data_IF_070970110759
#
_entry.id   IF_070970110759
#
_cell.length_a   1.000
_cell.length_b   1.000
_cell.length_c   1.000
_cell.angle_alpha   90.00
_cell.angle_beta   90.00
_cell.angle_gamma   90.00
#
_symmetry.space_group_name_H-M   'P 1'
#
loop_
_entity.id
_entity.type
_entity.pdbx_description
1 polymer ?
#
# COMPACT_ATOMS: atom_id res chain seq x y z
N UNK A 1 -29.17 27.40 -14.30
CA UNK A 1 -27.33 27.68 -14.08
C UNK A 1 -27.05 27.48 -12.63
N UNK A 2 -28.09 28.22 -11.30
CA UNK A 2 -27.15 27.82 -10.21
C UNK A 2 -26.89 26.65 -9.26
N UNK A 3 -27.78 25.54 -9.49
CA UNK A 3 -27.86 24.15 -8.79
C UNK A 3 -26.82 23.48 -10.04
N UNK A 4 -26.24 23.79 -11.08
CA UNK A 4 -24.78 22.92 -11.69
C UNK A 4 -23.97 23.08 -11.00
N UNK A 5 -23.57 24.32 -10.62
CA UNK A 5 -22.61 24.76 -9.87
C UNK A 5 -22.98 24.36 -8.49
N UNK A 6 -23.56 24.06 -7.48
CA UNK A 6 -24.03 23.64 -6.58
C UNK A 6 -23.62 22.12 -6.23
N UNK A 7 -23.97 21.30 -7.54
CA UNK A 7 -23.62 19.94 -7.42
C UNK A 7 -21.82 19.80 -7.44
N UNK A 8 -21.43 20.53 -8.87
CA UNK A 8 -19.67 20.37 -8.94
C UNK A 8 -19.26 20.91 -7.58
N UNK A 9 -19.65 21.99 -6.87
CA UNK A 9 -18.68 21.97 -5.52
C UNK A 9 -19.19 21.07 -4.10
N UNK A 10 -20.25 20.64 -4.38
CA UNK A 10 -20.56 19.48 -3.56
C UNK A 10 -19.51 18.14 -3.72
N UNK A 11 -19.51 17.37 -5.43
CA UNK A 11 -18.66 16.42 -6.06
C UNK A 11 -17.15 16.85 -5.41
N UNK A 12 -16.32 18.14 -5.59
CA UNK A 12 -15.55 18.32 -5.04
C UNK A 12 -15.50 18.34 -3.74
N UNK A 13 -16.04 18.90 -2.73
CA UNK A 13 -16.05 18.48 -1.38
C UNK A 13 -15.88 17.37 -0.82
N UNK A 14 -16.31 15.97 -1.75
CA UNK A 14 -16.94 14.78 -1.36
C UNK A 14 -15.19 14.31 -1.78
N UNK A 15 -15.01 14.66 -2.89
CA UNK A 15 -13.46 14.13 -3.13
C UNK A 15 -12.11 14.75 -2.60
N UNK A 16 -12.19 15.97 -1.88
CA UNK A 16 -11.37 16.29 -0.81
C UNK A 16 -11.89 15.98 0.21
N UNK A 17 -13.25 14.92 0.61
CA UNK A 17 -13.30 14.49 2.06
C UNK A 17 -12.39 12.91 1.82
N UNK A 18 -12.89 12.53 0.90
CA UNK A 18 -12.04 11.01 0.42
C UNK A 18 -10.49 11.06 0.52
N UNK A 19 -10.34 11.80 -0.33
CA UNK A 19 -8.56 12.49 -0.33
C UNK A 19 -8.19 13.40 0.64
N UNK A 20 -8.35 13.87 2.42
CA UNK A 20 -8.17 15.10 2.66
C UNK A 20 -6.89 15.73 2.70
N UNK A 21 -5.54 14.72 2.41
CA UNK A 21 -4.22 15.47 1.83
C UNK A 21 -4.10 15.62 0.70
N UNK A 22 -3.42 16.97 0.49
CA UNK A 22 -3.55 17.41 -0.72
C UNK A 22 -2.53 16.55 -1.53
N UNK A 23 -1.80 15.77 -1.07
CA UNK A 23 -0.60 15.25 -1.46
C UNK A 23 -1.28 13.78 -1.91
N UNK A 24 -2.25 13.31 -1.27
CA UNK A 24 -3.01 11.88 -1.83
C UNK A 24 -4.07 12.30 -3.14
N UNK A 25 -4.57 13.44 -3.35
CA UNK A 25 -4.69 13.80 -4.39
C UNK A 25 -4.18 14.03 -5.48
N UNK A 26 -3.26 14.82 -5.22
CA UNK A 26 -1.95 14.77 -6.39
C UNK A 26 -1.59 13.62 -6.46
N UNK A 27 -1.28 12.44 -5.92
CA UNK A 27 -0.42 11.14 -6.28
C UNK A 27 -2.20 10.66 -7.17
N UNK A 28 -2.76 10.59 -6.77
CA UNK A 28 -3.81 9.82 -7.57
C UNK A 28 -3.87 10.35 -8.39
N UNK A 29 -3.74 11.70 -9.26
CA UNK A 29 -4.42 11.99 -10.31
C UNK A 29 -3.03 12.13 -11.39
N UNK A 30 -2.15 12.34 -10.56
CA UNK A 30 -0.41 11.87 -11.17
C UNK A 30 -0.60 10.50 -11.95
N UNK A 31 -1.17 9.44 -10.81
CA UNK A 31 -1.43 8.39 -11.23
C UNK A 31 -2.15 7.55 -12.24
N UNK A 32 -3.65 8.67 -12.41
CA UNK A 32 -4.07 8.54 -13.37
C UNK A 32 -3.63 9.23 -14.75
N UNK A 33 -3.07 10.19 -14.65
CA UNK A 33 -2.46 11.17 -15.79
C UNK A 33 -1.43 10.25 -16.33
N UNK A 34 -0.61 9.40 -15.72
CA UNK A 34 0.94 8.88 -15.73
C UNK A 34 -0.15 6.92 -16.82
N UNK A 35 -1.40 6.76 -16.38
CA UNK A 35 -2.66 5.86 -16.90
C UNK A 35 -2.78 6.21 -18.22
N UNK A 36 -3.34 7.13 -18.25
CA UNK A 36 -4.07 7.66 -19.48
C UNK A 36 -3.08 8.08 -20.51
N UNK A 37 -2.00 8.74 -20.00
CA UNK A 37 -1.07 8.95 -21.30
C UNK A 37 -0.27 7.77 -21.88
N UNK A 38 0.19 6.58 -20.73
CA UNK A 38 0.65 5.05 -20.55
C UNK A 38 -0.29 4.56 -21.56
N UNK A 39 -1.71 4.14 -21.49
CA UNK A 39 -2.49 3.87 -22.13
C UNK A 39 -2.96 4.72 -23.69
N UNK A 40 -2.75 6.03 -23.75
CA UNK A 40 -2.83 6.68 -25.11
C UNK A 40 -1.35 6.21 -26.11
N UNK A 41 -0.28 5.71 -25.49
CA UNK A 41 1.33 6.16 -26.10
C UNK A 41 1.34 4.60 -26.28
N UNK A 42 0.69 3.65 -25.59
CA UNK A 42 0.78 2.44 -25.88
C UNK A 42 0.09 2.01 -27.66
N UNK A 43 -1.63 2.79 -26.99
CA UNK A 43 -1.90 2.16 -28.70
C UNK A 43 -1.49 2.87 -29.63
N UNK A 44 -1.28 3.81 -29.42
CA UNK A 44 -1.13 4.83 -30.84
C UNK A 44 0.58 4.71 -31.04
N UNK A 45 1.78 4.17 -30.71
CA UNK A 45 3.18 4.25 -30.77
C UNK A 45 3.48 2.51 -30.88
N UNK A 46 2.88 1.69 -30.36
CA UNK A 46 2.91 0.06 -29.77
C UNK A 46 4.14 -0.18 -28.59
N UNK A 47 4.13 1.13 -27.74
CA UNK A 47 5.55 0.95 -26.64
C UNK A 47 5.62 0.45 -25.49
N UNK A 48 5.19 -0.95 -26.02
CA UNK A 48 5.55 -2.08 -24.73
C UNK A 48 6.38 -1.89 -23.28
N UNK A 49 7.20 -1.44 -23.39
CA UNK A 49 7.66 -0.73 -22.10
C UNK A 49 7.28 0.70 -21.22
N UNK A 50 6.72 1.24 -22.15
CA UNK A 50 5.89 2.55 -22.11
C UNK A 50 4.46 1.78 -20.91
N UNK A 51 3.66 0.85 -21.81
CA UNK A 51 2.86 -0.21 -20.76
C UNK A 51 2.85 -0.86 -19.89
N UNK A 52 4.21 -1.69 -19.79
CA UNK A 52 4.39 -2.16 -18.51
C UNK A 52 4.73 -0.99 -17.66
N UNK A 53 5.55 0.28 -17.72
CA UNK A 53 6.05 0.97 -16.39
C UNK A 53 4.66 1.47 -16.13
N UNK A 54 3.73 2.25 -16.84
CA UNK A 54 2.75 2.68 -16.93
C UNK A 54 1.54 1.46 -15.82
N UNK A 55 1.20 0.28 -16.15
CA UNK A 55 0.38 -0.63 -15.92
C UNK A 55 1.32 -0.51 -14.16
N UNK A 56 3.02 -1.10 -14.00
CA UNK A 56 2.82 -1.07 -12.63
C UNK A 56 2.90 -0.01 -12.05
N UNK A 57 2.35 1.39 -12.52
CA UNK A 57 2.07 2.43 -11.45
C UNK A 57 0.51 2.46 -11.46
N UNK A 58 -0.05 1.58 -12.32
CA UNK A 58 -1.34 1.58 -12.11
C UNK A 58 -1.54 0.78 -10.79
N UNK A 59 -0.64 -0.91 -10.93
CA UNK A 59 -1.11 -1.52 -9.88
C UNK A 59 -1.13 -0.65 -8.41
N UNK A 60 -0.29 -0.15 -8.00
CA UNK A 60 -0.33 0.75 -6.59
C UNK A 60 -2.30 1.75 -6.37
N UNK A 61 -2.27 2.08 -7.50
CA UNK A 61 -3.56 2.86 -7.77
C UNK A 61 -5.46 2.05 -7.63
N UNK A 62 -4.75 0.65 -8.02
CA UNK A 62 -5.75 -0.15 -8.22
C UNK A 62 -5.58 -0.56 -6.43
N UNK A 63 -4.48 -0.86 -5.85
CA UNK A 63 -4.52 -1.41 -4.09
C UNK A 63 -4.86 -0.39 -3.85
N UNK A 64 -4.41 0.95 -3.70
CA UNK A 64 -5.30 2.01 -3.36
C UNK A 64 -6.60 2.16 -3.18
N UNK A 65 -7.34 1.85 -4.11
CA UNK A 65 -8.53 2.08 -4.65
C UNK A 65 -9.19 0.76 -3.70
N UNK A 66 -8.35 -0.75 -3.86
CA UNK A 66 -9.53 -1.48 -3.76
C UNK A 66 -9.59 -1.67 -1.94
N UNK A 67 -8.19 -0.99 -1.24
CA UNK A 67 -7.78 -1.26 0.17
C UNK A 67 -8.52 -0.16 0.99
N UNK A 68 -8.03 1.35 0.22
CA UNK A 68 -8.09 2.49 1.32
C UNK A 68 -9.63 2.81 1.19
N UNK A 69 -10.07 2.98 -0.12
CA UNK A 69 -11.74 3.37 -0.32
C UNK A 69 -12.38 2.75 0.35
N UNK A 70 -12.76 1.36 0.33
CA UNK A 70 -13.85 1.10 1.21
C UNK A 70 -13.61 1.35 2.50
N UNK A 71 -13.00 1.69 3.12
CA UNK A 71 -12.13 1.98 4.60
C UNK A 71 -12.85 3.06 4.75
N UNK A 72 -12.56 4.64 3.92
CA UNK A 72 -12.40 5.69 3.59
C UNK A 72 -14.37 6.54 3.68
N UNK A 73 -14.78 5.21 2.57
CA UNK A 73 -16.27 5.67 2.73
C UNK A 73 -17.21 5.19 3.68
N UNK A 74 -17.01 4.24 4.18
CA UNK A 74 -17.44 3.88 5.54
C UNK A 74 -16.90 4.43 6.67
N UNK A 75 -15.78 5.49 6.95
CA UNK A 75 -15.44 6.38 7.63
C UNK A 75 -16.19 7.72 7.69
N UNK A 76 -16.11 8.18 6.16
CA UNK A 76 -17.17 9.08 6.20
C UNK A 76 -18.80 9.30 5.86
N UNK A 77 -19.14 7.78 6.04
CA UNK A 77 -20.63 7.88 5.72
C UNK A 77 -21.08 7.90 7.32
N UNK A 78 -20.31 7.38 8.27
CA UNK A 78 -20.39 7.60 9.82
C UNK A 78 -20.27 9.05 10.36
N UNK A 79 -19.36 9.64 9.71
CA UNK A 79 -18.91 10.82 10.91
C UNK A 79 -19.73 11.55 10.79
N UNK A 80 -19.43 12.29 12.14
CA UNK A 80 -20.60 13.33 12.89
C UNK A 80 -20.80 14.82 11.90
N UNK A 81 -19.80 15.47 11.18
CA UNK A 81 -19.55 16.58 10.89
C UNK A 81 -20.02 16.29 9.45
N UNK A 82 -20.07 15.16 8.66
CA UNK A 82 -20.63 14.21 7.20
C UNK A 82 -22.23 14.11 7.25
N UNK A 83 -22.73 14.04 8.42
CA UNK A 83 -23.99 13.71 8.63
C UNK A 83 -24.69 14.83 7.87
N UNK A 84 -24.05 15.85 8.04
CA UNK A 84 -24.79 17.12 8.03
C UNK A 84 -25.28 17.51 6.73
N UNK A 85 -24.53 16.72 5.51
CA UNK A 85 -24.30 16.79 4.26
C UNK A 85 -25.46 15.92 3.53
N UNK A 86 -26.81 16.56 3.19
CA UNK A 86 -27.73 15.79 2.62
C UNK A 86 -27.18 15.15 0.86
N UNK A 87 -27.70 13.79 0.77
CA UNK A 87 -27.17 13.22 -0.10
C UNK A 87 -25.93 12.79 -0.34
N UNK A 88 -25.12 13.11 1.13
CA UNK A 88 -23.67 12.66 0.70
C UNK A 88 -23.43 10.91 0.21
N UNK A 89 -24.45 9.92 1.33
CA UNK A 89 -24.41 8.58 1.03
C UNK A 89 -24.95 8.32 -0.53
N UNK A 90 -25.37 9.40 -1.03
CA UNK A 90 -25.57 8.67 -2.65
C UNK A 90 -24.61 9.28 -3.65
N UNK A 91 -23.67 10.42 -2.98
CA UNK A 91 -22.88 11.10 -3.52
C UNK A 91 -21.59 9.69 -3.81
N UNK A 92 -21.43 9.25 -2.39
CA UNK A 92 -20.44 8.84 -2.10
C UNK A 92 -20.90 6.92 -3.02
N UNK A 93 -22.19 6.78 -2.57
CA UNK A 93 -22.21 5.62 -3.65
C UNK A 93 -21.49 5.57 -5.37
N UNK A 94 -22.45 6.67 -5.47
CA UNK A 94 -21.88 7.16 -7.06
C UNK A 94 -20.82 7.36 -7.40
N UNK A 95 -19.78 8.14 -6.84
CA UNK A 95 -17.78 7.95 -6.43
C UNK A 95 -17.68 6.56 -6.65
N UNK A 96 -18.19 5.88 -5.59
CA UNK A 96 -17.82 4.19 -5.64
C UNK A 96 -18.12 3.40 -6.93
N UNK A 97 -19.24 3.56 -8.02
CA UNK A 97 -19.33 3.03 -8.82
C UNK A 97 -18.48 3.34 -9.89
N UNK A 98 -18.34 4.82 -9.85
CA UNK A 98 -17.15 5.14 -10.82
C UNK A 98 -15.91 4.64 -10.71
N UNK A 99 -15.48 4.28 -9.44
CA UNK A 99 -14.34 4.12 -8.99
C UNK A 99 -14.21 2.88 -9.89
N UNK A 100 -14.59 2.12 -9.27
CA UNK A 100 -14.88 0.43 -9.94
C UNK A 100 -14.90 0.66 -11.29
N UNK A 101 -15.46 1.63 -11.93
CA UNK A 101 -15.79 0.98 -13.25
C UNK A 101 -14.58 1.04 -13.88
N UNK A 102 -13.87 2.34 -13.82
CA UNK A 102 -12.45 2.50 -13.91
C UNK A 102 -11.71 2.13 -13.66
N UNK A 103 -11.34 1.65 -12.36
CA UNK A 103 -10.99 0.38 -12.07
C UNK A 103 -10.43 -1.19 -12.97
N UNK A 104 -11.68 -1.36 -12.86
CA UNK A 104 -12.48 -2.68 -14.03
C UNK A 104 -11.42 -2.74 -15.55
N UNK A 105 -11.60 -0.96 -16.21
CA UNK A 105 -10.82 -0.81 -17.27
C UNK A 105 -9.67 -0.42 -17.04
N UNK A 106 -9.01 -0.50 -16.35
CA UNK A 106 -7.35 -0.03 -15.66
C UNK A 106 -7.01 -1.74 -15.31
N UNK A 107 -7.76 -2.60 -14.69
CA UNK A 107 -7.34 -4.55 -14.91
C UNK A 107 -7.14 -4.96 -16.62
N UNK A 108 -8.73 -4.68 -16.74
CA UNK A 108 -8.36 -4.97 -18.83
C UNK A 108 -7.26 -4.88 -19.60
N UNK A 109 -7.15 -2.95 -19.17
CA UNK A 109 -6.04 -2.87 -19.88
C UNK A 109 -4.84 -2.97 -19.62
N UNK A 110 -4.05 -3.70 -18.21
CA UNK A 110 -3.52 -4.41 -17.50
C UNK A 110 -3.14 -6.12 -18.38
N UNK A 111 -4.38 -6.27 -18.19
CA UNK A 111 -4.33 -8.14 -19.07
C UNK A 111 -3.85 -7.72 -21.08
N UNK A 112 -4.41 -6.91 -21.22
CA UNK A 112 -4.12 -6.86 -22.87
C UNK A 112 -3.15 -6.76 -22.76
N UNK A 113 -2.13 -5.79 -22.30
CA UNK A 113 -0.57 -5.53 -22.01
C UNK A 113 0.04 -6.93 -22.34
N UNK A 114 -0.48 -7.74 -21.04
CA UNK A 114 0.02 -9.19 -20.90
C UNK A 114 0.29 -10.15 -21.71
N UNK A 115 -0.76 -9.95 -23.39
CA UNK A 115 -0.80 -10.34 -24.16
C UNK A 115 -1.23 -11.44 -24.27
N UNK A 116 -1.68 -12.12 -23.06
CA UNK A 116 -2.35 -13.32 -23.23
C UNK A 116 -3.67 -13.72 -23.68
N UNK A 117 -4.54 -12.35 -23.67
CA UNK A 117 -6.02 -12.36 -24.12
C UNK A 117 -5.68 -10.85 -24.99
N UNK A 118 -6.82 -11.08 -26.04
CA UNK A 118 -7.18 -9.56 -26.26
C UNK A 118 -7.99 -9.22 -25.47
N UNK A 119 -8.38 -8.17 -25.47
CA UNK A 119 -9.74 -7.11 -24.84
C UNK A 119 -10.56 -7.94 -25.82
N UNK A 120 -11.91 -7.91 -25.01
CA UNK A 120 -13.20 -8.41 -25.14
C UNK A 120 -14.46 -7.63 -24.40
N UNK A 121 -15.44 -7.14 -24.82
CA UNK A 121 -16.59 -6.79 -23.99
C UNK A 121 -16.96 -7.64 -22.66
N UNK A 122 -16.82 -9.29 -23.24
CA UNK A 122 -17.52 -10.06 -22.27
C UNK A 122 -16.07 -10.45 -21.31
N UNK A 123 -15.05 -10.47 -21.55
CA UNK A 123 -14.20 -9.72 -20.74
C UNK A 123 -14.21 -8.76 -19.68
N UNK A 124 -14.59 -7.51 -20.12
CA UNK A 124 -14.69 -6.39 -19.32
C UNK A 124 -16.04 -6.24 -18.30
N UNK A 125 -17.07 -7.44 -18.93
CA UNK A 125 -17.90 -7.13 -18.20
C UNK A 125 -18.12 -7.84 -16.98
N UNK A 126 -17.18 -9.17 -17.16
CA UNK A 126 -16.71 -10.24 -16.51
C UNK A 126 -15.99 -9.50 -15.19
N UNK A 127 -14.74 -8.81 -15.36
CA UNK A 127 -13.75 -8.19 -14.86
C UNK A 127 -14.59 -7.18 -13.83
N UNK A 128 -15.65 -6.44 -14.86
CA UNK A 128 -16.58 -4.89 -13.67
C UNK A 128 -17.30 -5.49 -12.68
N UNK A 129 -18.03 -7.06 -13.10
CA UNK A 129 -18.97 -7.81 -11.95
C UNK A 129 -17.82 -8.20 -10.82
N UNK A 130 -16.69 -8.80 -10.98
CA UNK A 130 -15.79 -9.15 -9.78
C UNK A 130 -15.62 -8.23 -9.09
N UNK A 131 -14.94 -7.31 -9.67
CA UNK A 131 -14.64 -6.17 -9.31
C UNK A 131 -15.48 -4.71 -8.23
N UNK A 132 -17.09 -5.13 -8.77
CA UNK A 132 -18.09 -4.67 -8.52
C UNK A 132 -18.43 -5.28 -7.09
N UNK A 133 -17.90 -7.20 -6.88
CA UNK A 133 -18.04 -7.65 -5.81
C UNK A 133 -17.43 -7.43 -4.53
N UNK A 134 -15.94 -7.55 -5.05
CA UNK A 134 -14.92 -7.56 -4.36
C UNK A 134 -15.52 -5.55 -3.50
N UNK A 135 -15.12 -5.04 -3.98
CA UNK A 135 -15.97 -3.67 -4.09
C UNK A 135 -17.19 -3.80 -2.80
N UNK A 136 -18.33 -4.11 -2.90
CA UNK A 136 -19.48 -4.58 -2.25
C UNK A 136 -18.84 -5.71 -1.08
N UNK A 137 -18.35 -5.93 -0.91
CA UNK A 137 -18.46 -7.56 0.05
C UNK A 137 -17.10 -6.90 0.77
N UNK A 138 -16.30 -5.61 0.47
CA UNK A 138 -15.52 -4.77 0.86
C UNK A 138 -16.05 -3.77 1.92
N UNK A 139 -16.62 -2.87 1.49
CA UNK A 139 -17.44 -2.16 2.07
C UNK A 139 -18.61 -3.07 3.42
N UNK A 140 -19.03 -4.08 2.97
CA UNK A 140 -19.81 -4.85 3.98
C UNK A 140 -18.98 -5.21 5.26
N UNK A 141 -18.09 -5.71 4.82
CA UNK A 141 -16.60 -6.45 5.66
C UNK A 141 -15.92 -4.69 6.58
N UNK A 142 -16.09 -4.02 5.78
CA UNK A 142 -15.73 -2.21 7.11
C UNK A 142 -16.67 -1.83 7.70
N UNK A 143 -17.81 -2.36 7.18
CA UNK A 143 -18.96 -2.33 8.57
C UNK A 143 -18.84 -2.71 9.90
N UNK A 144 -18.65 -3.29 10.02
CA UNK A 144 -18.51 -4.57 11.06
C UNK A 144 -16.90 -4.50 11.52
N UNK A 145 -15.99 -4.74 11.20
CA UNK A 145 -14.24 -4.45 11.21
C UNK A 145 -13.66 -3.38 10.60
N UNK A 146 -12.96 -2.50 10.93
CA UNK A 146 -11.93 -2.02 10.27
C UNK A 146 -10.99 -2.93 9.51
N UNK A 147 -10.70 -3.66 10.52
CA UNK A 147 -9.89 -4.67 9.33
C UNK A 147 -9.95 -5.68 8.18
N UNK A 148 -11.32 -5.81 7.96
CA UNK A 148 -12.23 -6.30 6.92
C UNK A 148 -11.73 -6.33 5.72
N UNK A 149 -10.90 -4.90 5.38
CA UNK A 149 -9.99 -4.77 3.93
C UNK A 149 -8.81 -5.91 3.61
N UNK A 150 -8.60 -6.62 4.52
CA UNK A 150 -7.11 -7.99 3.89
C UNK A 150 -8.16 -9.05 3.48
N UNK A 151 -9.44 -9.15 3.70
CA UNK A 151 -9.83 -10.52 3.37
C UNK A 151 -10.18 -9.79 1.79
N UNK A 152 -10.11 -8.58 1.14
CA UNK A 152 -10.15 -8.75 0.22
C UNK A 152 -9.13 -9.35 -1.46
N UNK A 153 -8.05 -9.74 -0.49
CA UNK A 153 -7.18 -10.35 -1.66
C UNK A 153 -7.33 -11.60 -1.14
N UNK A 154 -8.42 -12.04 -0.58
CA UNK A 154 -9.04 -13.58 -0.69
C UNK A 154 -10.20 -13.80 -1.49
N UNK A 155 -10.69 -12.87 -1.33
CA UNK A 155 -11.63 -12.89 -2.26
C UNK A 155 -11.75 -12.43 -3.93
N UNK A 156 -10.24 -11.18 -3.98
CA UNK A 156 -10.16 -11.42 -5.77
C UNK A 156 -9.45 -13.13 -6.26
N UNK A 157 -8.84 -13.37 -5.21
CA UNK A 157 -7.78 -14.48 -5.31
C UNK A 157 -8.95 -15.85 -5.95
N UNK A 158 -10.09 -15.91 -5.35
CA UNK A 158 -11.29 -16.87 -5.17
C UNK A 158 -12.18 -16.83 -6.67
N UNK A 159 -12.21 -15.36 -7.36
CA UNK A 159 -12.70 -15.14 -8.38
C UNK A 159 -12.14 -15.50 -9.62
N UNK A 160 -10.53 -15.74 -9.01
CA UNK A 160 -9.71 -16.20 -10.63
C UNK A 160 -10.50 -17.23 -11.78
N UNK A 161 -10.80 -18.24 -11.01
CA UNK A 161 -11.01 -19.81 -11.83
C UNK A 161 -12.29 -19.56 -12.40
N UNK A 162 -12.93 -18.44 -11.89
CA UNK A 162 -14.57 -18.44 -11.78
C UNK A 162 -14.68 -17.26 -13.65
N UNK A 163 -13.40 -16.52 -13.51
CA UNK A 163 -13.47 -15.93 -15.39
C UNK A 163 -13.69 -17.04 -16.37
N UNK A 164 -12.88 -18.16 -16.45
CA UNK A 164 -13.25 -19.09 -17.42
C UNK A 164 -15.03 -19.51 -17.31
N UNK A 165 -15.72 -19.69 -16.82
CA UNK A 165 -17.23 -19.77 -16.18
C UNK A 165 -18.48 -18.99 -16.71
N UNK A 166 -17.75 -17.61 -16.03
CA UNK A 166 -18.29 -16.11 -16.92
C UNK A 166 -17.76 -16.15 -18.46
N UNK A 167 -16.97 -15.88 -18.81
CA UNK A 167 -16.84 -16.21 -20.05
C UNK A 167 -17.02 -16.71 -21.62
N UNK A 168 -18.14 -17.92 -20.71
CA UNK A 168 -19.11 -18.50 -21.55
C UNK A 168 -20.32 -18.23 -21.74
N UNK A 169 -20.83 -17.47 -20.55
CA UNK A 169 -22.01 -16.62 -20.16
C UNK A 169 -22.41 -15.57 -20.91
N UNK A 170 -23.10 -15.24 -21.58
CA UNK A 170 -23.74 -14.33 -22.35
C UNK A 170 -23.37 -12.50 -21.49
N UNK A 171 -22.53 -11.75 -22.12
CA UNK A 171 -22.36 -10.94 -21.23
C UNK A 171 -23.98 -9.85 -20.89
N UNK A 172 -24.75 -9.74 -21.94
CA UNK A 172 -26.27 -9.39 -20.64
C UNK A 172 -26.63 -9.78 -19.62
N UNK A 173 -26.23 -11.45 -19.93
CA UNK A 173 -27.04 -11.62 -18.29
C UNK A 173 -25.78 -11.24 -17.16
N UNK A 174 -24.62 -11.34 -17.34
CA UNK A 174 -23.41 -10.80 -16.24
C UNK A 174 -24.01 -9.49 -15.93
N UNK A 175 -24.48 -8.15 -17.34
CA UNK A 175 -24.57 -7.08 -16.73
C UNK A 175 -25.73 -6.70 -15.99
N UNK A 176 -26.41 -6.97 -16.05
CA UNK A 176 -28.08 -7.24 -15.71
C UNK A 176 -27.68 -7.71 -13.93
N UNK A 177 -26.89 -8.62 -14.16
CA UNK A 177 -26.46 -9.36 -12.55
C UNK A 177 -25.52 -8.00 -11.87
N UNK A 178 -24.56 -7.36 -12.56
CA UNK A 178 -24.06 -6.30 -11.80
C UNK A 178 -24.77 -5.37 -11.38
N UNK A 179 -25.79 -5.13 -12.42
CA UNK A 179 -27.22 -3.97 -12.32
C UNK A 179 -27.71 -4.06 -11.03
N UNK A 180 -28.15 -5.55 -10.97
CA UNK A 180 -28.70 -6.00 -9.48
C UNK A 180 -28.20 -6.17 -8.98
N UNK A 181 -26.97 -6.42 -8.34
CA UNK A 181 -26.32 -6.51 -7.13
C UNK A 181 -25.73 -5.22 -6.33
N UNK A 182 -25.38 -3.96 -7.34
CA UNK A 182 -25.65 -3.06 -7.33
C UNK A 182 -26.87 -2.09 -6.55
N UNK A 183 -27.75 -2.95 -7.29
CA UNK A 183 -28.94 -2.10 -6.30
C UNK A 183 -28.82 -2.67 -5.46
N UNK A 184 -29.28 -3.90 -4.97
CA UNK A 184 -29.06 -4.51 -3.51
C UNK A 184 -28.12 -3.87 -2.86
N UNK A 185 -26.57 -3.72 -2.54
CA UNK A 185 -26.08 -2.89 -2.11
C UNK A 185 -26.51 -1.89 -2.09
N UNK A 186 -26.69 -0.92 -3.08
CA UNK A 186 -27.80 0.59 -2.69
C UNK A 186 -28.88 0.85 -1.69
N UNK A 187 -30.04 -0.55 -1.88
CA UNK A 187 -30.86 -0.52 -0.53
C UNK A 187 -29.74 -1.02 0.88
N UNK A 188 -29.23 -1.52 0.81
CA UNK A 188 -28.81 -1.78 1.90
C UNK A 188 -27.99 -0.98 2.56
N UNK A 189 -27.01 -0.08 1.53
CA UNK A 189 -26.14 1.10 1.90
C UNK A 189 -26.83 2.31 2.81
N UNK A 190 -27.98 2.32 1.64
CA UNK A 190 -28.86 3.46 2.53
C UNK A 190 -29.94 3.58 3.81
N UNK A 191 -30.23 1.74 3.63
CA UNK A 191 -30.50 1.32 5.10
C UNK A 191 -30.06 0.76 6.19
N UNK A 192 -28.31 1.40 5.81
CA UNK A 192 -27.36 1.03 7.25
C UNK A 192 -27.54 1.99 8.34
N UNK A 193 -27.50 1.75 9.55
CA UNK A 193 -27.23 2.63 10.62
C UNK A 193 -26.36 2.33 11.10
N UNK A 194 -25.23 3.31 11.30
CA UNK A 194 -24.11 2.72 11.73
C UNK A 194 -23.93 2.81 13.45
N UNK A 195 -23.57 1.71 14.57
CA UNK A 195 -23.36 1.64 16.01
C UNK A 195 -23.15 3.22 16.41
N UNK A 196 -21.65 3.02 15.35
CA UNK A 196 -20.28 4.02 15.92
C UNK A 196 -19.88 4.93 15.23
N UNK A 197 -19.43 5.66 15.29
CA UNK A 197 -18.58 6.57 14.34
C UNK A 197 -17.08 5.44 13.86
N UNK A 198 -16.87 5.85 12.99
CA UNK A 198 -15.67 4.80 12.46
C UNK A 198 -14.59 5.84 12.44
N UNK A 199 -13.68 5.50 13.15
CA UNK A 199 -12.27 6.54 12.95
C UNK A 199 -11.60 6.33 11.17
N UNK A 200 -11.36 7.71 10.42
CA UNK A 200 -11.20 8.06 9.22
C UNK A 200 -9.45 7.66 9.03
N UNK A 201 -8.94 6.55 8.80
CA UNK A 201 -7.33 6.36 8.72
C UNK A 201 -6.59 7.45 8.34
N UNK A 202 -7.03 8.56 7.93
CA UNK A 202 -6.19 9.38 7.01
C UNK A 202 -5.98 10.77 7.84
N UNK A 203 -7.24 11.15 9.31
CA UNK A 203 -7.10 11.92 9.84
C UNK A 203 -6.70 11.44 11.49
N UNK A 204 -6.95 10.28 11.77
CA UNK A 204 -6.42 9.66 12.89
C UNK A 204 -4.44 9.43 12.57
N UNK A 205 -3.96 9.74 12.58
CA UNK A 205 -2.22 9.67 12.79
C UNK A 205 -2.44 7.43 12.81
N UNK A 206 -1.99 6.96 11.98
CA UNK A 206 -1.89 5.75 11.93
C UNK A 206 -1.47 5.32 13.28
N UNK A 207 -0.44 5.56 13.57
CA UNK A 207 0.26 5.15 15.12
C UNK A 207 -0.84 5.31 15.79
N UNK A 208 -1.66 6.24 16.36
CA UNK A 208 -3.02 6.27 17.38
C UNK A 208 -3.64 4.99 17.20
N UNK A 209 -4.30 4.44 16.20
CA UNK A 209 -5.16 3.50 15.86
C UNK A 209 -4.65 2.43 15.54
N UNK A 210 -3.45 1.91 15.39
CA UNK A 210 -2.85 1.06 15.83
C UNK A 210 -2.68 0.70 17.01
N UNK A 211 -2.19 1.97 17.62
CA UNK A 211 -2.07 1.53 19.09
C UNK A 211 -3.26 1.38 20.15
N UNK A 212 -5.12 1.63 19.26
CA UNK A 212 -5.96 1.41 19.80
C UNK A 212 -6.46 0.02 19.12
N UNK A 213 -6.00 -0.31 17.91
CA UNK A 213 -6.72 -1.36 17.48
C UNK A 213 -6.16 -2.92 17.64
N UNK A 214 -4.19 -2.70 17.95
CA UNK A 214 -3.83 -4.06 18.27
C UNK A 214 -3.55 -3.80 19.73
N UNK A 215 -3.72 -2.82 20.85
CA UNK A 215 -3.85 -2.94 21.68
C UNK A 215 -5.00 -3.15 22.97
N UNK A 216 -6.23 -3.32 22.21
CA UNK A 216 -7.16 -3.80 22.48
C UNK A 216 -7.44 -5.46 22.26
N UNK A 217 -6.97 -5.41 20.72
CA UNK A 217 -7.08 -6.88 20.72
C UNK A 217 -5.97 -7.98 20.95
N UNK A 218 -4.84 -7.62 21.25
CA UNK A 218 -4.21 -8.31 21.47
C UNK A 218 -3.52 -8.38 22.91
N UNK A 219 -4.24 -7.55 23.99
CA UNK A 219 -4.08 -7.79 25.49
C UNK A 219 -4.47 -8.89 25.67
N UNK A 220 -5.57 -9.60 25.16
CA UNK A 220 -6.58 -10.55 25.81
C UNK A 220 -5.67 -12.39 25.41
N UNK A 221 -4.84 -12.03 23.80
CA UNK A 221 -4.43 -13.28 23.64
C UNK A 221 -2.45 -13.54 24.13
N UNK A 222 -2.42 -12.37 24.32
CA UNK A 222 -0.40 -12.70 24.73
C UNK A 222 -0.72 -11.70 25.90
N UNK A 223 0.41 -12.20 26.69
CA UNK A 223 0.81 -11.37 27.98
C UNK A 223 1.70 -9.69 27.42
N UNK A 224 0.97 -9.06 28.37
CA UNK A 224 0.97 -7.64 27.88
C UNK A 224 2.70 -7.38 27.97
N UNK A 225 2.77 -7.20 26.53
CA UNK A 225 4.59 -6.73 26.66
C UNK A 225 4.92 -5.67 27.36
N UNK A 226 5.71 -5.17 28.31
CA UNK A 226 6.47 -4.59 29.35
C UNK A 226 7.34 -3.40 28.25
N UNK A 227 7.56 -2.65 28.82
CA UNK A 227 8.48 -1.77 28.68
C UNK A 227 9.80 -2.20 29.09
N UNK A 228 10.84 -2.18 28.23
CA UNK A 228 12.02 -2.21 29.04
C UNK A 228 12.95 -1.35 29.23
N UNK A 229 12.98 -0.23 28.03
CA UNK A 229 13.57 1.17 28.27
C UNK A 229 12.64 2.27 27.65
N UNK A 230 12.77 3.20 28.57
CA UNK A 230 12.41 4.56 28.67
C UNK A 230 12.34 4.85 27.16
N UNK A 231 13.72 5.17 26.84
CA UNK A 231 13.75 5.69 25.43
C UNK A 231 13.32 5.07 23.92
N UNK A 232 13.72 3.36 24.03
CA UNK A 232 13.34 3.00 23.20
C UNK A 232 11.46 2.73 23.02
N UNK A 233 10.91 2.51 24.24
CA UNK A 233 9.50 2.68 24.46
C UNK A 233 8.77 4.05 24.02
N UNK A 234 9.77 4.75 24.16
CA UNK A 234 8.71 6.63 23.41
C UNK A 234 9.12 6.64 22.45
N UNK A 235 10.81 6.11 21.78
CA UNK A 235 10.93 6.24 20.31
C UNK A 235 9.94 5.29 19.87
N UNK A 236 9.13 4.41 19.73
CA UNK A 236 8.41 3.44 19.06
C UNK A 236 6.84 3.72 19.29
N UNK A 237 6.88 4.56 20.77
CA UNK A 237 4.98 5.10 21.25
C UNK A 237 4.85 3.61 21.76
N UNK A 238 5.41 2.41 21.78
CA UNK A 238 4.82 1.00 22.25
C UNK A 238 5.94 0.44 23.09
N UNK A 239 5.73 -0.42 24.30
CA UNK A 239 6.33 -1.11 24.96
C UNK A 239 7.78 -1.76 23.86
N UNK A 240 8.89 -1.84 24.82
CA UNK A 240 9.75 -2.38 23.95
C UNK A 240 10.39 -3.31 24.73
N UNK A 241 10.84 -4.37 23.80
CA UNK A 241 11.22 -5.99 24.11
C UNK A 241 11.23 -6.49 23.08
N UNK A 242 11.78 -8.26 23.12
CA UNK A 242 11.85 -8.91 22.32
C UNK A 242 10.96 -9.80 22.18
N UNK A 243 9.98 -9.69 23.43
CA UNK A 243 8.45 -10.33 23.28
C UNK A 243 7.63 -9.45 22.60
N UNK A 244 7.62 -8.19 22.69
CA UNK A 244 6.92 -7.16 22.06
C UNK A 244 6.89 -7.07 20.60
N UNK A 245 8.48 -7.32 20.23
CA UNK A 245 9.06 -7.70 18.73
C UNK A 245 8.22 -8.54 18.25
N UNK A 246 8.46 -9.93 18.90
CA UNK A 246 7.70 -11.29 18.49
C UNK A 246 6.26 -10.66 18.28
N UNK A 247 5.25 -10.47 18.95
CA UNK A 247 4.01 -10.05 19.02
C UNK A 247 3.56 -9.41 17.86
N UNK A 248 4.84 -8.25 17.70
CA UNK A 248 4.35 -7.74 16.27
C UNK A 248 4.96 -8.13 14.81
N UNK A 249 5.35 -9.29 14.95
CA UNK A 249 6.17 -9.83 13.91
C UNK A 249 4.68 -11.11 13.27
N UNK A 250 4.47 -11.79 14.73
CA UNK A 250 3.39 -12.61 14.34
C UNK A 250 1.85 -12.06 13.30
N UNK A 251 1.82 -11.43 13.67
CA UNK A 251 0.28 -10.90 13.35
C UNK A 251 0.71 -10.33 11.71
N UNK A 252 2.17 -9.70 11.29
CA UNK A 252 2.41 -9.30 9.93
C UNK A 252 2.75 -10.41 9.54
N UNK A 253 3.67 -11.73 9.31
CA UNK A 253 3.10 -12.52 9.33
C UNK A 253 1.84 -13.68 9.03
N UNK A 254 1.50 -13.57 9.63
CA UNK A 254 0.19 -14.19 9.86
C UNK A 254 -0.68 -13.60 8.89
N UNK A 255 -0.70 -11.92 8.78
CA UNK A 255 -1.89 -11.47 7.70
C UNK A 255 -1.04 -11.85 6.37
N UNK A 256 0.83 -11.59 6.17
CA UNK A 256 1.08 -12.02 4.89
C UNK A 256 1.09 -13.23 4.40
N UNK A 257 0.99 -14.70 5.73
CA UNK A 257 0.55 -16.18 4.98
C UNK A 257 -0.66 -16.76 4.95
N UNK A 258 -1.80 -15.83 5.84
CA UNK A 258 -3.52 -16.28 5.59
C UNK A 258 -3.96 -15.46 4.06
N UNK A 259 -2.82 -13.92 3.53
CA UNK A 259 -3.36 -13.66 2.45
C UNK A 259 -3.41 -14.04 1.95
N UNK A 260 -2.01 -15.02 1.17
CA UNK A 260 -1.34 -15.47 0.37
C UNK A 260 -2.12 -17.30 0.48
N UNK A 261 -2.31 -17.92 1.12
CA UNK A 261 -2.82 -19.33 1.20
C UNK A 261 -4.13 -19.69 0.30
N UNK A 262 -5.52 -18.53 0.28
CA UNK A 262 -6.43 -18.65 -0.52
C UNK A 262 -5.83 -18.84 -1.86
N UNK A 263 -4.86 -17.62 -2.25
CA UNK A 263 -3.64 -17.75 -3.73
C UNK A 263 -3.65 -19.33 -3.93
N UNK A 264 -2.82 -19.76 -3.11
CA UNK A 264 -2.29 -20.62 -3.71
C UNK A 264 -3.34 -22.65 -3.87
N UNK A 265 -4.47 -22.00 -3.20
CA UNK A 265 -5.31 -23.05 -3.07
C UNK A 265 -5.79 -22.97 -4.47
N UNK A 266 -5.90 -22.12 -5.22
CA UNK A 266 -7.29 -21.87 -5.83
C UNK A 266 -6.66 -21.43 -7.65
N UNK A 267 -4.91 -20.55 -7.67
CA UNK A 267 -4.68 -20.28 -8.96
C UNK A 267 -3.63 -21.27 -9.22
N UNK A 268 -3.50 -21.37 -10.54
CA UNK A 268 -2.49 -22.44 -11.38
C UNK A 268 -0.91 -21.67 -11.11
N UNK A 269 -0.31 -22.55 -11.01
CA UNK A 269 1.31 -22.20 -10.02
C UNK A 269 2.03 -21.16 -10.61
N UNK A 270 1.92 -20.70 -12.07
CA UNK A 270 2.96 -19.73 -12.26
C UNK A 270 2.81 -18.17 -11.99
N UNK A 271 1.59 -17.73 -12.53
CA UNK A 271 1.37 -16.18 -12.31
C UNK A 271 1.47 -15.71 -10.35
N UNK A 272 0.80 -16.53 -10.04
CA UNK A 272 1.08 -16.61 -8.19
C UNK A 272 2.10 -16.56 -7.58
N UNK A 273 3.40 -17.32 -7.83
CA UNK A 273 4.57 -17.17 -7.89
C UNK A 273 5.08 -16.07 -7.72
N UNK A 274 4.94 -15.43 -9.10
CA UNK A 274 5.53 -14.07 -9.38
C UNK A 274 4.93 -12.82 -8.26
N UNK A 275 3.79 -12.93 -8.30
CA UNK A 275 3.30 -12.06 -7.41
C UNK A 275 3.11 -12.24 -5.83
N UNK A 276 3.37 -13.17 -5.60
CA UNK A 276 3.69 -14.35 -4.04
C UNK A 276 5.36 -13.20 -3.40
N UNK A 277 6.20 -13.03 -4.41
CA UNK A 277 7.49 -12.97 -4.31
C UNK A 277 7.81 -11.27 -3.80
N UNK A 278 6.57 -10.76 -4.79
CA UNK A 278 6.24 -9.22 -4.90
C UNK A 278 5.95 -9.00 -3.88
N UNK A 279 5.04 -9.26 -3.47
CA UNK A 279 3.81 -8.89 -2.14
C UNK A 279 4.90 -9.37 -1.04
N UNK A 280 5.52 -10.12 -0.66
CA UNK A 280 6.56 -10.15 0.34
C UNK A 280 7.39 -9.76 0.63
N UNK A 281 8.32 -9.21 -0.45
CA UNK A 281 9.20 -8.15 -0.67
C UNK A 281 9.02 -6.70 -0.60
N UNK A 282 7.86 -6.57 -1.29
CA UNK A 282 7.23 -5.17 -0.93
C UNK A 282 6.60 -5.00 0.70
N UNK A 283 6.28 -6.13 1.24
CA UNK A 283 6.08 -6.16 2.87
C UNK A 283 7.28 -5.49 3.39
N UNK A 284 8.55 -6.09 3.19
CA UNK A 284 9.28 -5.35 3.94
C UNK A 284 9.86 -4.04 3.81
N UNK A 285 9.90 -3.17 2.90
CA UNK A 285 9.83 -2.38 2.58
C UNK A 285 8.60 -1.24 2.97
N UNK A 286 7.84 -1.73 3.13
CA UNK A 286 6.87 -1.27 3.76
C UNK A 286 6.86 -1.04 5.50
N UNK A 287 7.34 -1.96 5.80
CA UNK A 287 7.35 -2.24 7.53
C UNK A 287 8.44 -1.37 7.94
N UNK A 288 9.42 -1.49 6.90
CA UNK A 288 10.51 0.12 7.45
C UNK A 288 10.20 1.09 7.15
N UNK A 289 9.56 1.34 6.21
CA UNK A 289 8.55 2.58 6.41
C UNK A 289 7.88 2.98 7.46
N UNK A 290 7.05 2.27 7.94
CA UNK A 290 5.94 2.19 8.79
C UNK A 290 6.80 2.59 10.30
N UNK A 291 8.05 1.65 10.15
CA UNK A 291 8.99 2.28 11.38
C UNK A 291 9.41 3.49 11.81
N UNK A 292 9.92 4.05 10.67
CA UNK A 292 10.99 5.33 9.91
C UNK A 292 9.44 6.32 10.66
N UNK A 293 8.24 6.03 10.34
CA UNK A 293 7.17 7.42 10.28
C UNK A 293 6.64 7.69 11.79
N UNK A 294 7.10 6.25 12.51
CA UNK A 294 6.83 5.99 13.94
C UNK A 294 8.00 6.62 14.60
N UNK A 295 9.00 6.39 13.96
CA UNK A 295 10.23 7.19 14.97
C UNK A 295 9.78 8.46 14.57
N UNK A 296 9.83 8.79 13.35
CA UNK A 296 10.10 10.61 13.28
C UNK A 296 9.03 11.53 14.09
N UNK A 297 7.77 10.83 14.33
CA UNK A 297 6.63 11.70 15.43
C UNK A 297 7.17 11.51 16.81
N UNK A 298 7.98 10.30 17.38
CA UNK A 298 8.73 10.71 18.91
C UNK A 298 9.72 10.91 18.77
N UNK A 299 10.53 11.37 17.69
CA UNK A 299 11.69 11.81 18.21
C UNK A 299 12.00 13.07 18.38
N UNK A 300 10.74 14.22 17.89
CA UNK A 300 10.60 15.79 18.42
C UNK A 300 10.34 15.33 20.05
N UNK A 301 9.67 14.46 20.27
CA UNK A 301 9.51 14.64 21.48
C UNK A 301 10.39 14.26 22.44
N UNK A 302 11.05 13.05 21.83
CA UNK A 302 12.49 12.94 22.63
C UNK A 302 13.46 13.89 23.02
N UNK A 303 13.46 14.43 21.80
CA UNK A 303 14.53 15.69 21.74
C UNK A 303 14.08 16.94 22.81
N UNK A 304 12.88 17.31 22.86
CA UNK A 304 12.33 17.91 23.72
C UNK A 304 12.55 17.97 25.47
N UNK A 305 12.44 16.56 25.42
CA UNK A 305 12.45 15.93 27.02
C UNK A 305 13.61 15.45 27.02
N UNK A 306 14.91 15.41 26.84
CA UNK A 306 16.50 15.12 26.67
C UNK A 306 16.92 15.67 26.42
N UNK A 307 18.07 16.29 26.96
CA UNK A 307 19.20 17.15 26.82
C UNK A 307 20.41 16.43 26.29
N UNK A 308 20.25 14.96 25.75
CA UNK A 308 21.60 14.26 25.48
C UNK A 308 22.05 14.57 24.41
N UNK A 309 23.28 13.82 24.13
CA UNK A 309 23.65 13.72 22.77
C UNK A 309 22.87 13.29 21.55
N UNK A 310 22.65 14.14 20.67
CA UNK A 310 21.65 14.28 19.41
C UNK A 310 22.58 13.32 18.64
N UNK A 311 23.97 13.08 18.64
CA UNK A 311 24.72 11.70 18.23
C UNK A 311 24.62 10.63 18.25
N UNK A 312 24.19 10.57 19.77
CA UNK A 312 24.61 9.03 20.58
C UNK A 312 22.84 8.77 20.00
N UNK A 313 21.69 9.68 20.19
CA UNK A 313 20.42 9.37 20.17
C UNK A 313 20.04 8.98 18.44
N UNK A 314 21.46 9.49 17.50
CA UNK A 314 21.39 9.19 15.94
C UNK A 314 21.84 7.71 15.85
N UNK A 315 22.90 7.21 16.15
CA UNK A 315 23.27 5.72 16.67
C UNK A 315 22.49 5.28 17.06
N UNK A 316 21.77 5.05 18.03
CA UNK A 316 20.38 4.49 18.76
C UNK A 316 19.12 4.83 17.71
N UNK A 317 19.17 5.34 17.17
CA UNK A 317 17.51 5.01 16.16
C UNK A 317 17.86 4.23 14.77
N UNK A 318 19.80 4.53 14.28
CA UNK A 318 20.15 3.29 13.66
C UNK A 318 20.11 2.07 13.69
N UNK A 319 20.48 1.59 14.89
CA UNK A 319 20.71 0.54 15.77
C UNK A 319 19.22 -0.40 15.96
N UNK A 320 18.43 0.78 16.78
CA UNK A 320 17.15 -0.03 16.63
C UNK A 320 16.04 -0.22 15.48
N UNK A 321 16.41 0.51 14.49
CA UNK A 321 15.47 0.54 13.31
C UNK A 321 15.81 -0.91 12.80
N UNK A 322 17.23 -0.96 12.75
CA UNK A 322 18.01 -2.66 12.00
C UNK A 322 17.43 -3.81 12.92
N UNK A 323 17.42 -3.33 14.66
CA UNK A 323 17.33 -4.74 15.39
C UNK A 323 15.91 -4.65 15.40
N UNK A 324 14.62 -3.96 14.26
CA UNK A 324 13.63 -4.23 14.74
C UNK A 324 12.83 -4.71 12.45
N UNK A 325 13.83 -3.81 11.67
CA UNK A 325 13.65 -4.39 10.54
C UNK A 325 14.50 -5.70 9.68
N UNK A 326 15.50 -5.87 10.25
CA UNK A 326 16.12 -7.12 9.37
C UNK A 326 15.91 -8.55 10.25
N UNK A 327 15.05 -8.62 11.63
CA UNK A 327 14.47 -9.84 11.25
C UNK A 327 13.17 -10.30 10.76
N UNK A 328 12.08 -9.00 9.95
CA UNK A 328 11.06 -9.22 9.87
C UNK A 328 11.69 -9.57 8.34
N UNK A 329 12.80 -9.06 7.88
CA UNK A 329 13.11 -9.05 6.23
C UNK A 329 13.71 -10.22 6.18
N UNK A 330 14.40 -10.59 6.99
CA UNK A 330 15.11 -12.27 6.85
C UNK A 330 13.84 -13.67 6.92
N UNK A 331 12.70 -13.24 7.75
CA UNK A 331 11.61 -13.69 7.79
C UNK A 331 11.24 -13.96 6.52
N UNK A 332 10.61 -12.41 5.65
CA UNK A 332 10.40 -12.64 4.99
C UNK A 332 10.56 -12.88 3.22
N UNK A 333 12.22 -12.94 3.32
CA UNK A 333 12.99 -13.87 2.45
C UNK A 333 13.01 -14.90 3.33
N UNK A 334 13.18 -15.62 3.94
CA UNK A 334 13.18 -16.97 4.58
C UNK A 334 11.90 -17.63 3.55
N UNK A 335 10.63 -17.21 3.99
CA UNK A 335 9.11 -17.41 3.79
C UNK A 335 9.30 -17.56 2.14
N UNK A 336 9.79 -16.06 1.47
CA UNK A 336 10.03 -16.43 -0.37
C UNK A 336 10.80 -17.28 -0.66
N UNK A 337 12.21 -17.56 -0.01
CA UNK A 337 12.67 -18.56 -1.05
C UNK A 337 12.15 -19.95 -0.15
N UNK A 338 11.37 -20.52 0.39
CA UNK A 338 10.76 -21.69 1.01
C UNK A 338 9.67 -21.51 -0.44
N UNK A 339 8.55 -20.87 -0.39
CA UNK A 339 7.49 -20.58 -1.14
C UNK A 339 8.39 -20.52 -2.20
N UNK A 340 9.42 -20.26 -3.41
CA UNK A 340 10.49 -21.01 -4.01
C UNK A 340 10.81 -22.70 -4.36
N UNK A 341 11.50 -22.98 -2.89
CA UNK A 341 11.99 -24.12 -3.29
C UNK A 341 11.08 -25.51 -3.19
N UNK A 342 9.88 -25.10 -2.63
CA UNK A 342 8.57 -25.73 -3.00
C UNK A 342 8.28 -25.77 -4.49
N UNK A 343 8.29 -24.87 -5.65
CA UNK A 343 7.26 -24.58 -6.35
C UNK A 343 8.35 -24.46 -7.97
N UNK A 344 9.58 -25.18 -7.27
CA UNK A 344 10.03 -25.18 -8.67
C UNK A 344 10.61 -24.62 -10.41
N UNK A 345 10.31 -23.49 -9.66
CA UNK A 345 10.63 -21.77 -10.29
C UNK A 345 12.17 -21.19 -9.84
N UNK A 346 13.40 -22.30 -10.51
CA UNK A 346 14.57 -22.02 -9.65
C UNK A 346 15.37 -20.70 -10.17
N UNK A 347 14.85 -19.80 -9.27
CA UNK A 347 16.11 -18.51 -9.08
C UNK A 347 17.51 -18.86 -8.68
N UNK A 348 18.81 -18.82 -9.39
CA UNK A 348 20.18 -19.11 -8.56
C UNK A 348 19.67 -18.65 -7.41
N UNK A 349 20.90 -18.64 -6.62
CA UNK A 349 21.04 -18.72 -5.15
C UNK A 349 21.93 -17.40 -5.21
N UNK A 350 22.52 -17.12 -6.24
CA UNK A 350 23.12 -15.42 -6.38
C UNK A 350 21.81 -14.83 -6.67
N UNK A 351 21.20 -14.70 -7.52
CA UNK A 351 19.88 -13.59 -7.55
C UNK A 351 19.33 -13.55 -6.49
N UNK A 352 18.99 -14.36 -5.67
CA UNK A 352 18.25 -14.46 -3.94
C UNK A 352 18.85 -13.22 -2.90
N UNK A 353 20.63 -13.60 -2.96
CA UNK A 353 21.60 -13.53 -2.74
C UNK A 353 21.63 -11.57 -3.02
N UNK A 354 21.76 -11.17 -4.29
CA UNK A 354 21.52 -10.07 -4.30
C UNK A 354 20.24 -9.43 -4.58
N UNK A 355 19.31 -9.75 -4.45
CA UNK A 355 18.17 -9.35 -3.91
C UNK A 355 18.15 -9.19 -2.85
N UNK A 356 18.73 -9.76 -1.64
CA UNK A 356 18.38 -9.45 -0.16
C UNK A 356 19.24 -8.25 0.20
N UNK A 357 20.81 -8.29 -0.38
CA UNK A 357 21.46 -7.29 -0.94
C UNK A 357 20.49 -5.69 -0.91
N UNK A 358 20.08 -5.96 -2.04
CA UNK A 358 19.62 -5.14 -2.21
C UNK A 358 17.95 -4.37 -1.64
N UNK A 359 18.01 -5.26 -1.06
CA UNK A 359 16.37 -4.72 -0.21
C UNK A 359 17.21 -4.43 1.11
N UNK A 360 18.23 -4.95 1.44
CA UNK A 360 18.96 -4.42 2.60
C UNK A 360 19.32 -2.62 2.40
N UNK A 361 19.92 -2.37 0.94
CA UNK A 361 20.18 -1.27 0.97
C UNK A 361 19.45 -0.47 0.24
N UNK A 362 18.20 -0.91 -0.15
CA UNK A 362 16.72 0.12 -0.29
C UNK A 362 16.24 0.52 1.56
N UNK A 363 16.43 -0.02 2.13
CA UNK A 363 16.27 -0.04 3.73
C UNK A 363 16.75 0.87 4.62
N UNK A 364 18.37 0.67 4.19
CA UNK A 364 19.06 1.61 4.42
C UNK A 364 18.76 3.05 3.67
N UNK A 365 18.54 2.90 2.70
CA UNK A 365 18.35 4.45 1.42
C UNK A 365 17.01 5.04 2.10
N UNK A 366 16.26 4.12 2.36
CA UNK A 366 14.73 4.49 3.01
C UNK A 366 15.34 5.89 4.60
N UNK A 367 15.78 5.16 5.34
CA UNK A 367 16.47 5.43 6.67
C UNK A 367 17.03 6.67 6.35
N UNK A 368 17.91 6.84 6.10
CA UNK A 368 18.85 8.26 5.31
C UNK A 368 18.16 8.95 4.67
N UNK A 369 17.36 8.64 3.60
CA UNK A 369 16.78 9.82 2.71
C UNK A 369 15.47 9.88 3.75
N UNK A 370 14.90 9.35 5.02
CA UNK A 370 14.00 10.00 5.69
C UNK A 370 14.92 10.69 6.76
N UNK A 371 15.96 10.38 7.37
CA UNK A 371 16.00 11.88 8.03
C UNK A 371 17.17 12.94 7.32
N UNK A 372 17.08 12.83 6.17
CA UNK A 372 17.87 13.84 5.52
C UNK A 372 17.04 14.65 5.11
N UNK A 373 15.72 14.39 4.73
CA UNK A 373 14.49 15.35 4.53
C UNK A 373 13.69 15.92 5.37
N UNK A 374 14.04 15.19 6.69
CA UNK A 374 13.75 15.42 8.31
C UNK A 374 14.23 16.52 8.74
N UNK A 375 15.86 16.58 8.40
CA UNK A 375 16.29 17.88 8.79
C UNK A 375 16.15 19.40 8.03
N UNK A 376 15.60 18.89 6.55
CA UNK A 376 14.97 20.33 5.90
C UNK A 376 14.01 20.27 6.09
N UNK A 377 12.88 19.68 6.38
CA UNK A 377 11.38 19.98 6.13
C UNK A 377 10.86 20.19 7.55
N UNK A 378 11.67 19.97 7.97
CA UNK A 378 10.82 19.66 9.78
C UNK A 378 9.55 19.26 10.35
N UNK A 379 9.82 17.63 10.43
CA UNK A 379 8.85 16.84 10.60
C UNK A 379 7.78 17.00 9.84
N UNK A 380 7.30 16.95 8.17
CA UNK A 380 6.29 17.12 7.57
C UNK A 380 6.41 15.28 7.17
N UNK A 381 5.30 14.91 8.16
CA UNK A 381 5.17 13.42 7.40
C UNK A 381 4.70 13.20 6.53
N UNK A 382 4.24 13.98 5.76
CA UNK A 382 3.43 13.43 4.42
C UNK A 382 4.07 13.71 3.51
N UNK A 383 5.25 14.60 3.29
CA UNK A 383 6.11 14.90 2.45
C UNK A 383 7.59 13.61 2.58
N UNK A 384 7.49 13.53 3.64
CA UNK A 384 8.52 12.43 3.98
C UNK A 384 8.21 10.92 3.66
N UNK A 385 6.80 10.41 3.83
CA UNK A 385 6.40 9.16 3.83
C UNK A 385 6.13 8.98 1.77
N UNK A 386 5.86 10.13 1.37
CA UNK A 386 5.89 10.49 0.30
C UNK A 386 7.06 9.73 -0.94
N UNK A 387 8.37 11.01 -0.36
CA UNK A 387 9.73 10.44 -0.85
C UNK A 387 9.83 9.39 -0.78
N UNK A 388 9.90 8.37 0.11
CA UNK A 388 10.15 7.18 0.81
C UNK A 388 9.36 6.16 -0.38
N UNK A 389 8.11 6.17 -0.04
CA UNK A 389 7.51 5.99 -1.17
C UNK A 389 7.46 5.81 -2.56
N UNK A 390 7.87 6.72 -2.79
CA UNK A 390 8.50 7.20 -4.58
C UNK A 390 9.90 6.51 -4.44
N UNK A 391 10.16 6.43 -3.08
CA UNK A 391 11.92 5.60 -3.81
C UNK A 391 11.44 3.99 -3.53
N UNK A 392 10.85 3.38 -3.13
CA UNK A 392 10.14 1.94 -3.17
C UNK A 392 9.89 2.01 -3.99
N UNK A 393 8.67 2.65 -4.66
CA UNK A 393 8.18 2.25 -5.99
C UNK A 393 8.85 2.34 -7.15
N UNK A 394 10.56 3.59 -7.78
CA UNK A 394 11.21 3.28 -8.18
C UNK A 394 12.22 2.46 -8.16
N UNK A 395 12.50 1.93 -6.82
CA UNK A 395 13.28 0.73 -6.52
C UNK A 395 12.28 -0.97 -7.38
N UNK A 396 11.18 -0.83 -7.47
CA UNK A 396 10.33 -1.85 -7.52
C UNK A 396 9.93 -1.85 -8.83
N UNK A 397 10.06 -0.81 -10.04
CA UNK A 397 10.29 -0.42 -11.27
C UNK A 397 11.29 -0.81 -12.20
N UNK A 398 12.40 0.04 -11.18
CA UNK A 398 14.07 -1.11 -12.01
C UNK A 398 14.10 -2.56 -11.79
N UNK A 399 13.38 -2.83 -10.84
CA UNK A 399 13.32 -4.51 -10.44
C UNK A 399 12.71 -5.12 -11.49
N UNK A 400 11.71 -4.91 -12.16
CA UNK A 400 10.99 -5.33 -13.19
C UNK A 400 11.76 -4.82 -14.29
N UNK A 401 12.41 -3.93 -14.40
CA UNK A 401 12.83 -3.50 -15.82
C UNK A 401 14.20 -4.38 -16.06
N UNK A 402 15.15 -4.29 -14.87
CA UNK A 402 16.29 -5.26 -15.17
C UNK A 402 16.08 -6.51 -15.11
N UNK A 403 14.79 -6.97 -14.96
CA UNK A 403 14.17 -8.81 -15.26
C UNK A 403 14.34 -9.77 -13.91
N UNK A 404 15.08 -8.47 -12.81
CA UNK A 404 15.23 -9.03 -11.54
C UNK A 404 14.22 -9.30 -10.41
N UNK A 405 13.23 -9.14 -10.63
CA UNK A 405 11.81 -9.64 -9.95
C UNK A 405 10.69 -10.47 -10.93
N UNK A 406 10.64 -10.44 -12.35
CA UNK A 406 10.06 -11.12 -13.69
C UNK A 406 11.28 -11.33 -14.65
N UNK A 407 10.57 -11.95 -15.46
CA UNK A 407 11.83 -11.95 -16.97
C UNK A 407 10.92 -11.07 -17.61
N UNK A 408 11.57 -10.07 -18.42
CA UNK A 408 10.96 -9.33 -19.04
C UNK A 408 10.69 -9.74 -20.41
N UNK A 409 9.75 -9.15 -21.39
CA UNK A 409 9.60 -9.44 -22.96
C UNK A 409 11.58 -10.23 -23.51
N UNK A 410 11.04 -10.52 -23.65
CA UNK A 410 12.66 -11.06 -24.61
C UNK A 410 13.19 -10.16 -25.84
N UNK A 411 12.52 -9.17 -26.35
CA UNK A 411 12.98 -8.21 -26.75
C UNK A 411 13.46 -6.74 -26.32
N UNK A 412 13.59 -7.31 -24.82
CA UNK A 412 13.88 -6.25 -23.94
C UNK A 412 15.74 -6.05 -23.84
N UNK A 413 16.66 -4.59 -24.04
CA UNK A 413 17.77 -5.06 -23.71
C UNK A 413 18.03 -5.47 -21.81
N UNK A 414 18.49 -6.27 -21.80
CA UNK A 414 19.26 -7.26 -20.74
C UNK A 414 19.42 -6.37 -20.23
N UNK A 415 19.02 -5.05 -18.82
CA UNK A 415 19.24 -4.06 -18.30
C UNK A 415 20.13 -5.47 -16.82
N UNK A 416 21.28 -5.16 -16.70
CA UNK A 416 21.85 -5.69 -15.52
C UNK A 416 21.53 -5.20 -14.03
N UNK A 417 20.69 -6.42 -13.00
CA UNK A 417 20.71 -6.06 -11.70
C UNK A 417 21.48 -4.97 -11.09
N UNK A 418 22.75 -5.21 -11.14
CA UNK A 418 23.84 -4.28 -10.92
C UNK A 418 23.48 -3.09 -10.66
N UNK A 419 22.64 -2.04 -11.50
CA UNK A 419 22.23 -1.04 -11.51
C UNK A 419 21.53 -0.16 -10.88
N UNK A 420 20.88 -1.87 -10.47
CA UNK A 420 19.72 -0.95 -9.13
C UNK A 420 20.66 -0.87 -7.89
N UNK A 421 21.88 -2.07 -7.41
CA UNK A 421 22.48 -1.74 -6.76
C UNK A 421 23.76 -0.58 -6.90
N UNK A 422 24.30 -0.51 -8.11
CA UNK A 422 25.03 1.03 -8.35
C UNK A 422 24.25 1.87 -7.20
N UNK A 423 22.93 1.90 -7.90
CA UNK A 423 22.03 3.51 -7.96
C UNK A 423 21.63 3.27 -5.93
N UNK A 424 21.68 2.09 -5.19
CA UNK A 424 21.30 2.29 -4.23
C UNK A 424 22.44 2.72 -3.23
N UNK A 425 23.77 2.37 -3.83
CA UNK A 425 25.02 2.38 -2.96
C UNK A 425 25.63 3.71 -3.07
N UNK A 426 25.75 4.80 -4.38
CA UNK A 426 25.72 5.58 -4.56
C UNK A 426 24.50 6.80 -3.92
N UNK A 427 23.74 6.64 -3.84
CA UNK A 427 22.71 7.02 -2.90
C UNK A 427 22.71 7.10 -1.49
N UNK A 428 23.61 6.18 -0.95
CA UNK A 428 23.28 5.96 0.45
C UNK A 428 24.85 6.69 0.41
N UNK A 429 26.15 6.69 -0.70
CA UNK A 429 27.42 7.46 -0.14
C UNK A 429 27.07 9.13 -0.31
N UNK A 430 26.01 9.43 -0.62
CA UNK A 430 25.49 10.91 -0.88
C UNK A 430 25.17 10.74 0.57
N UNK A 431 24.08 9.90 0.95
CA UNK A 431 23.21 11.13 2.28
C UNK A 431 24.11 10.84 3.47
N UNK A 432 24.94 9.79 3.52
CA UNK A 432 25.55 8.48 5.16
C UNK A 432 26.35 9.95 5.71
N UNK A 433 26.99 10.74 5.23
CA UNK A 433 27.51 12.21 5.82
C UNK A 433 26.88 13.18 6.13
N UNK A 434 26.20 13.73 5.37
CA UNK A 434 25.23 14.78 5.81
C UNK A 434 24.31 14.33 6.43
N UNK A 435 23.58 13.12 6.78
CA UNK A 435 22.46 13.14 7.58
C UNK A 435 23.43 12.74 9.13
N UNK A 436 24.26 11.90 8.97
CA UNK A 436 24.80 11.66 10.50
C UNK A 436 25.44 12.72 10.79
N UNK A 437 26.10 13.86 10.12
CA UNK A 437 26.43 15.32 10.70
C UNK A 437 25.69 16.34 10.89
N UNK A 438 24.26 16.01 9.89
CA UNK A 438 23.54 17.22 10.00
C UNK A 438 22.29 17.13 11.00
N UNK A 439 21.98 15.72 11.58
CA UNK A 439 21.50 15.66 12.79
C UNK A 439 21.65 15.80 14.14
N UNK A 440 22.73 16.57 14.13
CA UNK A 440 22.82 17.33 15.73
C UNK A 440 22.95 18.34 15.53
N UNK A 441 22.30 19.29 14.41
CA UNK A 441 22.77 20.77 14.00
C UNK A 441 20.83 20.55 14.14
N UNK A 442 20.27 19.96 13.64
CA UNK A 442 18.89 20.33 13.85
C UNK A 442 18.26 20.66 15.45
N UNK A 443 17.45 22.15 14.90
CA UNK A 443 17.34 23.39 15.52
C UNK A 443 16.10 23.23 15.43
N UNK A 444 14.91 22.68 16.55
CA UNK A 444 13.47 22.93 16.22
C UNK A 444 13.41 24.71 16.82
N UNK A 445 13.10 25.57 15.29
CA UNK A 445 12.63 26.62 16.16
C UNK A 445 10.85 26.09 16.52
N UNK A 446 11.39 26.69 18.01
CA UNK A 446 9.89 26.29 18.34
C UNK A 446 9.08 27.78 18.58
N UNK A 447 8.01 27.60 17.91
CA UNK A 447 6.56 28.00 18.59
C UNK A 447 7.10 29.63 18.22
N UNK A 448 7.14 30.08 17.30
CA UNK A 448 6.88 31.33 16.98
C UNK A 448 6.68 31.62 15.14
N UNK A 449 5.61 31.27 14.85
CA UNK A 449 5.02 31.54 13.70
C UNK A 449 3.03 31.32 14.21
#
# INVERSE_FOLDING_TARGET
MKASHMNLDRGLIVLQQLFPTRVIRWLMLLMLTIFLIGFALTELFALDLIGVVAGALAMPLVLIGMIILPTQMVALATHRAASFFPGLRGILLATYWWICLVLSLTICWIWNLSQLNPFSLSMFVVVWLITSLIFQVSVWLCTFSQTGHFLHYAVYIMLGDIFGWFAAVNPLYILCFILLSWAIFASRWFGWKPAHYKANPFFVGLQVREQMLWGKAFKSWFNVAQARTWLGSRLTGIPDGRVARIQRMLPALGSATVGFLPGYLLMGSDWLLGLGYMFLMAGGGFFAMLMLMGYGMNVHRIWLYSPGNRRALFTYLHGRFWSSVLPVTLVLVLVGTLVNLFWKNWHSPSDWLMFMVSLLLLQSLCFHLYWWLYQRLGANHVLLSFACGALVLCWFLMSIVSGFLMNGPASWPAISPLWILISEVLGLALLYRPVRFGFSKIEFVGAGQ
#
